data_IF_389118926143
#
_entry.id   IF_389118926143
#
_cell.length_a   1.000
_cell.length_b   1.000
_cell.length_c   1.000
_cell.angle_alpha   90.00
_cell.angle_beta   90.00
_cell.angle_gamma   90.00
#
_symmetry.space_group_name_H-M   'P 1'
#
loop_
_entity.id
_entity.type
_entity.pdbx_description
1 polymer ?
#
# COMPACT_ATOMS: atom_id res chain seq x y z
N UNK A 1 -1.30 13.70 -19.07
CA UNK A 1 -2.25 12.47 -18.44
C UNK A 1 -1.28 11.32 -19.20
N UNK A 2 -1.68 10.02 -18.41
CA UNK A 2 -0.79 9.12 -18.69
C UNK A 2 -0.73 8.08 -19.89
N UNK A 3 -1.63 8.52 -21.18
CA UNK A 3 -1.34 8.28 -22.66
C UNK A 3 -2.11 6.71 -22.40
N UNK A 4 -2.69 5.80 -21.46
CA UNK A 4 -3.26 4.82 -21.30
C UNK A 4 -4.36 5.37 -21.58
N UNK A 5 -5.42 4.10 -22.66
CA UNK A 5 -6.68 4.07 -22.71
C UNK A 5 -7.38 3.45 -21.53
N UNK A 6 -7.93 3.86 -21.27
CA UNK A 6 -9.24 3.45 -19.80
C UNK A 6 -9.87 2.02 -20.56
N UNK A 7 -10.02 1.57 -21.45
CA UNK A 7 -10.56 0.54 -22.03
C UNK A 7 -9.43 -1.06 -22.15
N UNK A 8 -8.25 -0.68 -21.93
CA UNK A 8 -7.09 -1.38 -21.91
C UNK A 8 -6.85 -2.38 -20.70
N UNK A 9 -7.34 -1.18 -19.36
CA UNK A 9 -6.51 -0.93 -18.33
C UNK A 9 -4.86 -0.60 -17.91
N UNK A 10 -4.77 -0.44 -17.09
CA UNK A 10 -3.21 0.18 -16.56
C UNK A 10 -2.41 -1.32 -16.18
N UNK A 11 -0.87 -0.93 -16.50
CA UNK A 11 -0.28 -1.81 -15.95
C UNK A 11 -0.98 -2.52 -14.54
N UNK A 12 -0.48 -4.14 -14.30
CA UNK A 12 -0.14 -4.78 -13.39
C UNK A 12 0.61 -5.10 -12.44
N UNK A 13 1.69 -3.44 -11.92
CA UNK A 13 2.96 -3.23 -11.21
C UNK A 13 2.78 -4.29 -10.13
N UNK A 14 1.90 -5.02 -9.14
CA UNK A 14 1.46 -5.83 -8.29
C UNK A 14 1.64 -7.13 -8.65
N UNK A 15 1.79 -7.46 -9.57
CA UNK A 15 1.53 -9.23 -10.16
C UNK A 15 2.20 -9.98 -9.83
N UNK A 16 3.82 -9.82 -10.04
CA UNK A 16 4.69 -10.55 -9.80
C UNK A 16 4.71 -10.68 -7.95
N UNK A 17 4.56 -9.64 -7.20
CA UNK A 17 4.51 -10.14 -5.60
C UNK A 17 3.47 -10.65 -5.15
N UNK A 18 2.23 -10.60 -5.62
CA UNK A 18 0.98 -11.97 -5.60
C UNK A 18 1.63 -12.95 -5.99
N UNK A 19 2.25 -13.64 -6.97
CA UNK A 19 1.96 -14.26 -7.91
C UNK A 19 3.52 -15.33 -7.05
N UNK A 20 4.33 -14.57 -6.25
CA UNK A 20 5.18 -14.83 -5.90
C UNK A 20 4.90 -15.27 -4.02
N UNK A 21 3.87 -15.18 -3.46
CA UNK A 21 3.02 -15.02 -2.44
C UNK A 21 1.91 -16.71 -2.49
N UNK A 22 1.46 -16.93 -3.68
CA UNK A 22 0.66 -17.75 -3.90
C UNK A 22 1.34 -18.39 -4.50
N UNK A 23 2.63 -18.53 -5.45
CA UNK A 23 3.80 -19.80 -5.33
C UNK A 23 4.16 -20.24 -3.59
N UNK A 24 4.35 -19.37 -2.98
CA UNK A 24 4.63 -20.08 -1.22
C UNK A 24 3.81 -20.41 -0.65
N UNK A 25 2.72 -20.67 -1.50
CA UNK A 25 1.53 -20.89 -0.57
C UNK A 25 1.00 -20.29 0.51
N UNK A 26 0.92 -19.53 0.55
CA UNK A 26 0.29 -18.48 1.54
C UNK A 26 -1.14 -18.47 1.33
N UNK A 27 -2.01 -18.53 3.01
CA UNK A 27 -3.26 -19.08 2.90
C UNK A 27 -3.92 -17.83 2.89
N UNK A 28 -3.38 -16.60 4.06
CA UNK A 28 -4.03 -15.43 4.36
C UNK A 28 -2.92 -13.66 3.71
N UNK A 29 -4.00 -13.25 2.89
CA UNK A 29 -3.23 -11.89 2.10
C UNK A 29 -3.41 -10.98 2.54
N UNK A 30 -3.44 -10.69 3.83
CA UNK A 30 -3.34 -9.48 4.66
C UNK A 30 -2.09 -8.34 4.95
N UNK A 31 -1.97 -7.62 4.76
CA UNK A 31 -0.74 -6.96 4.97
C UNK A 31 -0.72 -7.16 6.60
N UNK A 32 -1.50 -6.94 7.74
CA UNK A 32 -1.60 -7.30 8.84
C UNK A 32 -0.94 -8.66 9.09
N UNK A 33 -1.37 -9.59 8.61
CA UNK A 33 -0.91 -11.08 9.03
C UNK A 33 0.45 -11.33 8.84
N UNK A 34 1.05 -10.62 7.52
CA UNK A 34 2.38 -10.24 7.70
C UNK A 34 2.90 -9.62 8.57
N UNK A 35 2.82 -8.77 8.47
CA UNK A 35 3.68 -7.99 9.37
C UNK A 35 3.21 -8.32 10.93
N UNK A 36 2.29 -9.61 11.23
CA UNK A 36 2.65 -9.83 12.51
C UNK A 36 3.49 -11.17 12.61
N UNK A 37 3.49 -11.44 11.72
CA UNK A 37 4.51 -12.54 11.21
C UNK A 37 5.89 -12.01 11.05
N UNK A 38 6.25 -10.84 11.18
CA UNK A 38 7.66 -10.27 11.37
C UNK A 38 8.00 -10.02 9.96
N UNK A 39 7.22 -10.56 8.70
CA UNK A 39 7.70 -10.30 7.30
C UNK A 39 7.13 -8.68 6.89
N UNK A 40 8.41 -8.20 6.24
CA UNK A 40 8.15 -6.58 5.49
C UNK A 40 7.80 -6.90 4.38
N UNK A 41 6.45 -6.95 3.63
CA UNK A 41 6.12 -7.02 2.19
C UNK A 41 6.55 -5.74 1.25
N UNK A 42 6.35 -5.89 -0.26
CA UNK A 42 6.69 -5.20 -1.08
C UNK A 42 5.77 -3.84 -0.58
N UNK A 43 4.83 -4.22 -0.70
CA UNK A 43 4.05 -2.89 -0.32
C UNK A 43 4.26 -2.67 0.63
N UNK A 44 5.11 -2.53 1.71
CA UNK A 44 5.38 -2.10 3.38
C UNK A 44 6.73 -1.05 2.97
N UNK A 45 7.59 -2.27 2.04
CA UNK A 45 8.88 -1.83 1.42
C UNK A 45 8.82 -0.42 0.33
N UNK A 46 7.72 -0.48 -0.20
CA UNK A 46 7.27 0.44 -1.08
C UNK A 46 6.83 2.01 -0.71
N UNK A 47 5.98 1.48 0.29
CA UNK A 47 5.17 2.79 1.15
C UNK A 47 6.26 3.74 1.64
N UNK A 48 7.17 2.66 2.72
CA UNK A 48 8.40 3.02 3.18
C UNK A 48 9.33 4.23 2.94
N UNK A 49 9.76 3.82 1.29
CA UNK A 49 10.48 4.59 0.47
C UNK A 49 9.74 5.49 0.03
N UNK A 50 8.61 5.70 -0.37
CA UNK A 50 7.76 6.87 -1.23
C UNK A 50 7.44 7.65 0.39
N UNK A 51 7.80 7.64 1.71
CA UNK A 51 7.58 7.97 2.67
C UNK A 51 8.50 8.46 3.29
N UNK A 52 9.75 8.19 2.81
CA UNK A 52 11.14 8.10 3.04
C UNK A 52 11.48 7.83 4.85
N UNK A 53 10.64 6.88 5.03
CA UNK A 53 10.14 6.01 6.13
C UNK A 53 11.15 4.75 6.40
N UNK A 54 11.47 3.78 7.63
CA UNK A 54 12.29 2.37 7.36
C UNK A 54 11.45 2.11 6.91
N UNK A 55 11.21 0.79 7.09
CA UNK A 55 10.38 -0.32 6.14
C UNK A 55 10.03 -1.37 7.38
N UNK A 56 10.80 -1.52 8.30
CA UNK A 56 10.71 -1.87 9.84
C UNK A 56 9.67 -1.42 10.31
N UNK A 57 9.40 0.02 10.31
CA UNK A 57 9.01 1.38 11.48
C UNK A 57 7.70 0.84 10.71
N UNK A 58 7.68 0.62 9.32
CA UNK A 58 5.50 0.45 9.07
C UNK A 58 5.59 -0.67 9.10
N UNK A 59 6.55 -1.55 8.47
CA UNK A 59 5.54 -3.20 9.11
C UNK A 59 4.96 -2.84 10.63
N UNK A 60 5.62 -2.61 11.88
CA UNK A 60 5.66 -2.36 12.90
C UNK A 60 4.41 -1.62 13.16
N UNK A 61 4.14 -0.66 13.00
CA UNK A 61 2.58 -0.09 12.39
C UNK A 61 1.56 -0.48 12.63
N UNK A 62 1.73 -1.09 11.10
CA UNK A 62 0.46 -2.72 10.66
C UNK A 62 0.52 -3.27 11.70
N UNK A 63 1.61 -4.04 12.27
CA UNK A 63 1.25 -5.19 13.19
C UNK A 63 1.15 -4.70 13.98
N UNK A 64 0.77 -3.41 14.81
CA UNK A 64 0.06 -2.59 16.25
C UNK A 64 -1.18 -2.66 15.73
N UNK A 65 -1.71 -2.51 14.61
CA UNK A 65 -2.99 -2.11 13.79
C UNK A 65 -3.21 -0.16 14.05
N UNK A 66 -1.88 0.30 14.12
CA UNK A 66 -2.02 1.76 14.01
C UNK A 66 -1.77 2.30 12.65
N UNK A 67 -1.45 1.37 11.92
CA UNK A 67 -1.09 2.00 10.17
C UNK A 67 -2.02 0.60 9.19
N UNK A 68 -2.60 1.05 8.31
CA UNK A 68 -3.28 0.14 7.33
C UNK A 68 -2.47 0.35 5.78
N UNK A 69 -2.23 -0.93 5.24
CA UNK A 69 -2.45 -0.44 3.56
C UNK A 69 -3.45 -1.70 3.23
N UNK A 70 -4.57 -0.22 2.52
CA UNK A 70 -5.80 -1.48 1.78
C UNK A 70 -5.04 -1.50 0.09
N UNK A 71 -4.72 -2.66 0.13
CA UNK A 71 -3.69 -3.23 -0.74
C UNK A 71 -4.67 -4.90 -1.18
N UNK A 72 -5.73 -4.59 -1.70
CA UNK A 72 -6.82 -6.26 -2.14
C UNK A 72 -5.52 -6.57 -2.74
N UNK A 73 -5.62 -7.79 -2.86
CA UNK A 73 -4.70 -9.15 -3.68
C UNK A 73 -5.29 -8.86 -5.26
N UNK A 74 -6.61 -8.39 -5.50
CA UNK A 74 -6.93 -8.58 -6.61
C UNK A 74 -6.35 -6.95 -7.78
N UNK A 75 -6.61 -6.02 -7.00
CA UNK A 75 -6.05 -4.68 -7.45
C UNK A 75 -4.82 -4.95 -7.65
N UNK A 76 -4.25 -5.30 -8.68
CA UNK A 76 -2.90 -5.59 -9.27
C UNK A 76 -2.28 -4.04 -10.00
N UNK A 77 -2.86 -3.08 -9.99
CA UNK A 77 -2.71 -2.15 -11.39
C UNK A 77 -2.26 -0.87 -9.92
N UNK A 78 -2.55 -1.52 -8.41
CA UNK A 78 -2.72 -0.26 -7.26
C UNK A 78 -0.87 0.07 -7.24
N UNK A 79 -0.86 1.44 -6.91
CA UNK A 79 0.65 1.65 -6.13
C UNK A 79 -0.20 2.03 -5.13
N UNK A 80 0.48 1.12 -4.12
CA UNK A 80 0.56 0.97 -2.42
C UNK A 80 0.26 2.28 -1.85
N UNK A 81 0.00 2.54 -0.97
CA UNK A 81 0.16 3.92 -0.03
C UNK A 81 -0.67 3.20 1.73
N UNK A 82 -0.29 4.38 2.24
CA UNK A 82 0.10 3.59 3.74
C UNK A 82 -1.31 4.77 4.31
N UNK A 83 -2.00 4.41 5.37
CA UNK A 83 -2.58 5.50 6.02
C UNK A 83 -2.52 4.89 7.64
N UNK A 84 -2.29 6.12 8.75
CA UNK A 84 -1.93 5.69 9.57
C UNK A 84 -1.24 7.03 10.40
N UNK A 85 -1.36 6.79 11.78
CA UNK A 85 -0.39 7.85 12.52
C UNK A 85 0.85 7.98 11.83
N UNK A 86 1.78 8.74 11.72
CA UNK A 86 2.77 9.01 11.95
C UNK A 86 3.70 8.96 10.66
N UNK A 87 1.84 8.88 9.35
CA UNK A 87 2.57 8.43 8.16
C UNK A 87 1.97 10.09 7.70
N UNK A 88 2.58 10.55 6.04
CA UNK A 88 2.42 11.86 5.38
C UNK A 88 1.27 11.82 4.56
N UNK A 89 1.51 10.75 3.57
CA UNK A 89 0.55 10.43 2.45
C UNK A 89 -0.70 9.74 2.82
N UNK A 90 -1.75 10.93 2.84
CA UNK A 90 -3.20 10.65 3.79
C UNK A 90 -4.14 10.89 2.08
N UNK A 91 -3.55 10.51 0.94
CA UNK A 91 -4.18 10.58 -0.79
C UNK A 91 -5.79 9.61 -0.78
N UNK A 92 -6.53 9.94 0.30
CA UNK A 92 -7.75 9.55 -0.06
C UNK A 92 -8.08 10.57 -1.01
N UNK A 93 -8.58 10.31 -2.51
CA UNK A 93 -8.81 10.86 -3.55
C UNK A 93 -10.35 11.17 -2.89
N UNK A 94 -10.59 12.28 -2.26
CA UNK A 94 -11.81 12.78 -1.95
C UNK A 94 -11.40 14.23 -2.78
N UNK A 95 -11.52 14.28 -3.71
CA UNK A 95 -11.05 15.44 -4.89
C UNK A 95 -12.57 16.49 -4.61
N UNK A 96 -12.89 17.11 -3.59
CA UNK A 96 -13.82 17.95 -3.09
C UNK A 96 -13.16 18.60 -1.83
N UNK A 97 -12.79 20.02 -2.28
CA UNK A 97 -12.70 21.13 -0.98
C UNK A 97 -11.96 20.96 -0.33
N UNK A 98 -10.09 20.90 -0.98
CA UNK A 98 -9.86 22.37 -0.21
C UNK A 98 -9.70 23.76 -0.15
N UNK A 99 -10.80 24.19 0.76
CA UNK A 99 -10.95 25.22 0.53
C UNK A 99 -10.74 26.18 2.29
N UNK A 100 -9.71 26.21 2.10
CA UNK A 100 -9.24 27.42 3.58
C UNK A 100 -8.86 26.47 4.54
N UNK A 101 -7.60 26.33 5.22
CA UNK A 101 -7.01 27.28 6.49
C UNK A 101 -5.94 26.99 6.93
N UNK A 102 -4.90 27.72 6.30
CA UNK A 102 -3.78 28.14 7.12
C UNK A 102 -3.98 29.83 6.93
N UNK A 103 -3.79 30.49 7.93
CA UNK A 103 -3.95 31.75 8.50
C UNK A 103 -5.04 32.05 9.42
#
# INVERSE_FOLDING_TARGET
MQGHDPRDGLPKLRAAWIEARERRGDKVFTQMHYAREGLVTEEMAYVAAREGLDPEFVRSEVARGRAIIPANKRHLELEPTIIGAGCTLWLVVIHTCACTMQL
#
